data_IF_745004017355
#
_entry.id   IF_745004017355
#
_cell.length_a   1.000
_cell.length_b   1.000
_cell.length_c   1.000
_cell.angle_alpha   90.00
_cell.angle_beta   90.00
_cell.angle_gamma   90.00
#
_symmetry.space_group_name_H-M   'P 1'
#
loop_
_entity.id
_entity.type
_entity.pdbx_description
1 polymer ?
#
# COMPACT_ATOMS: atom_id res chain seq x y z
N UNK A 1 24.42 -22.36 18.80
CA UNK A 1 24.38 -23.60 17.70
C UNK A 1 22.92 -22.79 17.43
N UNK A 2 22.72 -22.23 16.55
CA UNK A 2 21.47 -21.84 15.81
C UNK A 2 21.37 -21.41 14.55
N UNK A 3 22.65 -21.95 13.82
CA UNK A 3 22.60 -22.08 12.33
C UNK A 3 21.45 -23.15 12.01
N UNK A 4 21.92 -24.18 12.50
CA UNK A 4 21.16 -25.63 11.91
C UNK A 4 19.27 -25.42 12.56
N UNK A 5 18.99 -24.18 13.49
CA UNK A 5 17.66 -24.05 13.40
C UNK A 5 17.27 -23.28 12.34
N UNK A 6 18.26 -22.49 11.43
CA UNK A 6 17.53 -21.79 10.42
C UNK A 6 18.23 -22.31 9.24
N UNK A 7 18.28 -22.93 8.60
CA UNK A 7 18.16 -23.29 7.03
C UNK A 7 17.32 -22.31 5.96
N UNK A 8 18.43 -21.11 5.95
CA UNK A 8 17.95 -20.09 5.26
C UNK A 8 19.21 -19.98 3.77
N UNK A 9 18.51 -20.81 2.83
CA UNK A 9 19.10 -20.83 1.55
C UNK A 9 19.02 -19.31 1.13
N UNK A 10 20.30 -19.22 0.69
CA UNK A 10 20.62 -17.86 -0.25
C UNK A 10 19.96 -18.19 -1.48
N UNK A 11 18.60 -17.54 -1.96
CA UNK A 11 17.69 -17.50 -2.52
C UNK A 11 17.72 -16.14 -3.94
N UNK A 12 18.96 -15.06 -3.49
CA UNK A 12 19.15 -14.13 -3.77
C UNK A 12 19.51 -14.05 -5.31
N UNK A 13 20.22 -14.83 -5.96
CA UNK A 13 20.30 -15.33 -7.16
C UNK A 13 19.00 -15.40 -8.11
N UNK A 14 18.02 -16.38 -7.62
CA UNK A 14 16.92 -16.98 -7.99
C UNK A 14 15.64 -16.00 -8.00
N UNK A 15 16.06 -15.03 -7.08
CA UNK A 15 15.15 -13.40 -6.74
C UNK A 15 15.87 -12.50 -8.06
N UNK A 16 16.61 -12.30 -7.94
CA UNK A 16 17.34 -11.60 -9.13
C UNK A 16 17.06 -12.31 -10.46
N UNK A 17 17.18 -12.93 -11.11
CA UNK A 17 16.51 -13.36 -12.21
C UNK A 17 15.56 -13.09 -12.43
N UNK A 18 14.29 -13.71 -11.45
CA UNK A 18 12.97 -13.24 -11.78
C UNK A 18 12.38 -11.88 -11.66
N UNK A 19 13.25 -10.63 -11.03
CA UNK A 19 12.94 -9.37 -11.19
C UNK A 19 13.22 -9.02 -12.59
N UNK A 20 14.28 -9.31 -12.78
CA UNK A 20 15.33 -8.87 -14.26
C UNK A 20 14.55 -9.47 -15.30
N UNK A 21 13.88 -10.76 -15.11
CA UNK A 21 13.14 -11.37 -16.30
C UNK A 21 11.58 -10.52 -16.50
N UNK A 22 11.07 -10.22 -15.07
CA UNK A 22 9.90 -9.81 -15.19
C UNK A 22 9.93 -8.04 -15.34
N UNK A 23 10.73 -7.68 -15.14
CA UNK A 23 11.12 -6.14 -15.80
C UNK A 23 11.40 -6.30 -17.38
N UNK A 24 12.35 -6.85 -17.70
CA UNK A 24 12.49 -7.21 -19.01
C UNK A 24 11.41 -7.29 -20.05
N UNK A 25 10.41 -8.21 -19.79
CA UNK A 25 8.80 -7.98 -19.99
C UNK A 25 8.28 -7.19 -20.13
N UNK A 26 8.17 -6.45 -19.71
CA UNK A 26 7.48 -5.21 -19.50
C UNK A 26 6.49 -4.46 -17.72
N UNK A 27 6.92 -5.72 -16.88
CA UNK A 27 6.33 -5.45 -15.83
C UNK A 27 6.94 -4.00 -14.78
N UNK A 28 6.50 -3.21 -14.40
CA UNK A 28 6.95 -2.49 -13.50
C UNK A 28 7.91 -3.12 -12.53
N UNK A 29 8.76 -2.05 -11.83
CA UNK A 29 9.78 -3.44 -10.78
C UNK A 29 8.67 -3.24 -9.50
N UNK A 30 7.54 -2.79 -9.39
CA UNK A 30 6.58 -2.61 -8.09
C UNK A 30 5.74 -3.76 -8.18
N UNK A 31 5.14 -4.31 -9.44
CA UNK A 31 4.59 -5.66 -9.63
C UNK A 31 5.67 -6.77 -10.66
N UNK A 32 7.08 -7.00 -9.88
CA UNK A 32 7.99 -7.72 -10.70
C UNK A 32 7.93 -8.71 -9.64
N UNK A 33 7.30 -9.04 -8.37
CA UNK A 33 7.37 -10.04 -7.63
C UNK A 33 6.08 -10.76 -7.93
N UNK A 34 4.89 -11.76 -7.58
CA UNK A 34 3.76 -12.53 -7.77
C UNK A 34 2.64 -11.88 -6.82
N UNK A 35 3.96 -11.20 -5.75
CA UNK A 35 2.36 -11.01 -4.58
C UNK A 35 2.76 -8.93 -3.99
N UNK A 36 3.55 -8.47 -5.38
CA UNK A 36 3.52 -6.69 -6.14
C UNK A 36 1.73 -6.08 -5.85
N UNK A 37 1.18 -7.37 -6.73
CA UNK A 37 -0.35 -6.86 -7.52
C UNK A 37 -0.95 -6.96 -6.21
N UNK A 38 -0.87 -7.62 -5.27
CA UNK A 38 -1.40 -7.89 -4.05
C UNK A 38 -1.87 -6.63 -3.14
N UNK A 39 -0.33 -6.47 -2.57
CA UNK A 39 0.13 -5.32 -2.24
C UNK A 39 -0.26 -3.78 -2.54
N UNK A 40 0.13 -3.91 -3.74
CA UNK A 40 -0.25 -2.23 -4.26
C UNK A 40 -1.97 -2.10 -4.66
N UNK A 41 -2.34 -3.07 -5.14
CA UNK A 41 -4.06 -3.31 -5.10
C UNK A 41 -4.88 -2.82 -3.51
N UNK A 42 -4.40 -3.59 -2.20
CA UNK A 42 -4.59 -2.97 -0.65
C UNK A 42 -3.82 -1.68 -0.32
N UNK A 43 -3.21 -1.29 -0.51
CA UNK A 43 -2.58 0.22 -0.84
C UNK A 43 -3.53 0.92 -0.90
N UNK A 44 -3.70 0.83 -2.88
CA UNK A 44 -5.02 2.25 -2.87
C UNK A 44 -5.80 1.87 -2.26
N UNK A 45 -6.63 0.84 -2.16
CA UNK A 45 -7.78 0.37 -1.42
C UNK A 45 -7.93 1.16 -0.13
N UNK A 46 -6.86 1.05 0.69
CA UNK A 46 -6.68 1.97 1.67
C UNK A 46 -6.38 3.32 1.83
N UNK A 47 -6.07 3.57 0.66
CA UNK A 47 -5.60 4.91 0.70
C UNK A 47 -6.54 5.80 0.04
N UNK A 48 -7.31 5.06 -0.76
CA UNK A 48 -8.79 5.46 -1.27
C UNK A 48 -9.55 5.88 -0.07
N UNK A 49 -10.09 4.93 0.59
CA UNK A 49 -10.89 5.26 1.68
C UNK A 49 -10.00 6.07 2.94
N UNK A 50 -8.42 6.28 2.97
CA UNK A 50 -8.30 7.33 3.90
C UNK A 50 -8.55 8.71 3.23
N UNK A 51 -8.46 8.98 1.72
CA UNK A 51 -8.69 9.84 1.49
C UNK A 51 -10.08 10.55 1.49
N UNK A 52 -11.18 9.64 1.47
CA UNK A 52 -12.57 9.66 1.68
C UNK A 52 -13.00 10.37 2.81
N UNK A 53 -12.21 9.79 3.86
CA UNK A 53 -12.45 10.44 5.13
C UNK A 53 -11.93 11.57 5.34
N UNK A 54 -10.39 11.84 4.52
CA UNK A 54 -10.06 13.10 4.89
C UNK A 54 -11.05 14.33 3.78
N UNK A 55 -11.48 14.02 3.17
CA UNK A 55 -12.90 14.83 2.02
C UNK A 55 -13.84 14.88 3.43
N UNK A 56 -14.64 14.03 3.81
CA UNK A 56 -15.63 14.16 4.55
C UNK A 56 -15.32 14.91 5.50
N UNK A 57 -14.47 14.50 6.37
CA UNK A 57 -13.79 15.19 8.02
C UNK A 57 -13.63 16.82 7.48
N UNK A 58 -13.12 17.18 6.21
CA UNK A 58 -13.02 18.23 6.17
C UNK A 58 -14.34 18.69 5.12
N UNK A 59 -15.11 18.63 4.75
CA UNK A 59 -16.38 19.18 4.60
C UNK A 59 -17.49 19.34 5.84
N UNK A 60 -17.40 18.44 6.72
CA UNK A 60 -18.06 18.48 7.95
C UNK A 60 -17.50 19.46 9.00
N UNK A 61 -15.86 19.74 8.67
CA UNK A 61 -15.53 21.05 9.50
C UNK A 61 -16.21 22.30 9.19
N UNK A 62 -15.80 22.73 7.50
CA UNK A 62 -16.71 23.78 6.92
C UNK A 62 -17.97 24.06 7.38
N UNK A 63 -18.91 22.84 7.07
CA UNK A 63 -20.55 23.46 6.56
C UNK A 63 -21.13 22.62 8.01
N UNK A 64 -20.62 21.61 8.64
CA UNK A 64 -21.15 21.22 10.44
C UNK A 64 -20.97 22.24 11.24
N UNK A 65 -20.98 23.08 11.06
CA UNK A 65 -21.19 23.89 12.58
C UNK A 65 -22.47 23.95 12.71
N UNK A 66 -22.70 23.67 13.92
CA UNK A 66 -23.97 23.90 14.42
C UNK A 66 -24.40 25.46 14.80
N UNK A 67 -25.33 26.32 14.05
CA UNK A 67 -26.29 27.64 14.42
C UNK A 67 -25.86 27.37 15.77
N UNK A 68 -25.22 28.66 16.51
CA UNK A 68 -25.68 28.46 18.26
C UNK A 68 -27.09 29.27 18.24
N UNK A 69 -27.31 28.43 19.65
CA UNK A 69 -29.24 29.04 19.94
C UNK A 69 -28.77 30.50 20.12
N UNK A 70 -28.79 31.68 19.43
CA UNK A 70 -28.59 33.29 20.45
C UNK A 70 -28.17 34.02 19.69
N UNK A 71 -27.87 33.44 18.42
CA UNK A 71 -27.70 34.90 17.05
C UNK A 71 -29.03 35.15 16.31
N UNK A 72 -30.00 35.83 16.98
CA UNK A 72 -30.76 36.67 16.49
C UNK A 72 -31.02 37.59 16.26
#
# INVERSE_FOLDING_TARGET
MLSGLVNKANRIPELQRQVQHNVAHGSPVYYAKPHGKLYVKSYYGFFAVGMAGVVFGSYTLIFGKPVRPGDE
#
